data_IF_878153297995
#
_entry.id   IF_878153297995
#
_cell.length_a   1.000
_cell.length_b   1.000
_cell.length_c   1.000
_cell.angle_alpha   90.00
_cell.angle_beta   90.00
_cell.angle_gamma   90.00
#
_symmetry.space_group_name_H-M   'P 1'
#
loop_
_entity.id
_entity.type
_entity.pdbx_description
1 polymer ?
#
# COMPACT_ATOMS: atom_id res chain seq x y z
N UNK A 1 4.90 6.89 -31.51
CA UNK A 1 5.04 7.48 -30.33
C UNK A 1 5.61 6.53 -29.28
N UNK A 2 6.68 6.91 -28.94
CA UNK A 2 7.04 5.64 -27.64
C UNK A 2 6.00 6.53 -25.90
N UNK A 3 5.40 5.92 -25.35
CA UNK A 3 4.76 5.81 -24.52
C UNK A 3 5.70 6.14 -22.92
N UNK A 4 5.68 6.53 -22.50
CA UNK A 4 6.56 7.01 -21.11
C UNK A 4 6.28 6.42 -19.78
N UNK A 5 7.68 5.43 -19.85
CA UNK A 5 7.04 4.79 -18.60
C UNK A 5 6.86 5.30 -17.39
N UNK A 6 5.95 5.40 -16.44
CA UNK A 6 5.48 5.98 -15.22
C UNK A 6 5.67 4.55 -13.90
N UNK A 7 5.28 3.67 -14.11
CA UNK A 7 6.14 2.06 -13.05
C UNK A 7 6.77 1.12 -13.71
N UNK A 8 7.94 0.94 -12.95
CA UNK A 8 8.67 0.02 -13.33
C UNK A 8 9.11 -0.84 -12.30
N UNK A 9 8.99 -1.83 -12.36
CA UNK A 9 9.19 -3.33 -11.27
C UNK A 9 10.52 -4.33 -11.95
N UNK A 10 11.34 -3.87 -11.40
CA UNK A 10 12.50 -5.09 -11.80
C UNK A 10 13.46 -5.86 -10.61
N UNK A 11 12.90 -7.61 -11.18
CA UNK A 11 13.24 -8.65 -10.40
C UNK A 11 12.69 -8.55 -9.01
N UNK A 12 11.73 -7.80 -8.44
CA UNK A 12 11.07 -7.41 -6.92
C UNK A 12 10.73 -8.36 -6.69
N UNK A 13 11.73 -8.49 -5.28
CA UNK A 13 11.24 -10.09 -4.39
C UNK A 13 10.74 -9.20 -2.96
N UNK A 14 9.16 -9.74 -2.49
CA UNK A 14 8.89 -9.36 -1.16
C UNK A 14 8.62 -10.62 -0.26
N UNK A 15 9.47 -9.98 0.89
CA UNK A 15 9.84 -11.53 2.13
C UNK A 15 9.11 -11.05 3.69
N UNK A 16 8.34 -11.83 4.11
CA UNK A 16 8.06 -11.89 5.13
C UNK A 16 8.50 -12.68 5.66
N UNK A 17 9.11 -12.11 7.03
CA UNK A 17 9.63 -13.06 8.47
C UNK A 17 8.07 -13.64 9.30
N UNK A 18 7.46 -15.06 9.17
CA UNK A 18 6.83 -15.66 9.85
C UNK A 18 7.47 -16.13 11.26
N UNK A 19 6.78 -15.86 12.75
CA UNK A 19 7.62 -16.66 13.43
C UNK A 19 7.00 -17.88 13.34
N UNK A 20 7.96 -19.10 13.44
CA UNK A 20 7.06 -20.62 13.75
C UNK A 20 6.43 -20.83 14.37
N UNK A 21 6.59 -20.12 15.91
CA UNK A 21 6.04 -20.69 17.09
C UNK A 21 5.47 -19.48 17.85
N UNK A 22 4.25 -19.88 18.07
CA UNK A 22 3.39 -18.47 19.18
C UNK A 22 4.25 -18.72 20.83
N UNK A 23 5.21 -18.16 21.32
CA UNK A 23 5.62 -18.13 22.52
C UNK A 23 4.79 -17.98 23.74
N UNK A 24 4.58 -18.98 24.34
CA UNK A 24 3.28 -18.67 25.94
C UNK A 24 3.98 -17.87 26.66
N UNK A 25 5.41 -17.26 26.74
CA UNK A 25 5.95 -16.37 27.36
C UNK A 25 7.11 -16.00 27.32
N UNK A 26 7.69 -14.51 27.84
CA UNK A 26 8.97 -13.96 27.77
C UNK A 26 10.41 -14.94 27.80
N UNK A 27 10.04 -16.14 29.02
CA UNK A 27 11.28 -16.59 29.66
C UNK A 27 11.51 -17.96 28.08
N UNK A 28 10.67 -18.35 27.58
CA UNK A 28 10.92 -19.20 26.32
C UNK A 28 11.29 -18.32 25.31
N UNK A 29 10.69 -17.21 24.86
CA UNK A 29 11.62 -16.29 23.89
C UNK A 29 12.95 -16.18 24.42
N UNK A 30 13.14 -15.78 25.21
CA UNK A 30 15.05 -15.24 26.13
C UNK A 30 15.79 -16.47 25.99
N UNK A 31 15.50 -17.91 26.62
CA UNK A 31 16.23 -19.33 26.18
C UNK A 31 16.24 -19.81 24.99
N UNK A 32 15.33 -19.31 23.83
CA UNK A 32 15.69 -20.06 22.34
C UNK A 32 16.12 -18.81 21.66
N UNK A 33 16.28 -17.73 22.31
CA UNK A 33 17.46 -16.56 21.57
C UNK A 33 18.40 -16.73 22.06
N UNK A 34 18.78 -17.15 23.11
CA UNK A 34 20.17 -17.37 23.71
C UNK A 34 20.75 -18.87 22.90
N UNK A 35 19.76 -19.53 22.75
CA UNK A 35 20.13 -21.15 21.93
C UNK A 35 20.33 -21.01 20.57
N UNK A 36 19.92 -19.98 19.96
CA UNK A 36 19.86 -19.64 18.38
C UNK A 36 18.82 -19.82 18.00
N UNK A 37 17.93 -20.90 18.75
CA UNK A 37 16.79 -21.46 17.81
C UNK A 37 15.38 -20.35 17.47
N UNK A 38 15.56 -19.37 17.29
CA UNK A 38 14.42 -18.63 17.04
C UNK A 38 14.41 -18.62 15.15
N UNK A 39 13.07 -19.60 14.88
CA UNK A 39 13.24 -20.06 13.62
C UNK A 39 12.01 -19.42 13.12
N UNK A 40 12.24 -18.25 12.21
CA UNK A 40 11.71 -17.71 11.63
C UNK A 40 11.75 -18.16 10.31
N UNK A 41 9.87 -18.42 9.80
CA UNK A 41 10.09 -19.31 8.33
C UNK A 41 9.75 -17.92 7.65
N UNK A 42 10.49 -18.17 6.46
CA UNK A 42 10.77 -16.69 5.21
C UNK A 42 9.26 -17.17 4.56
N UNK A 43 8.98 -16.24 4.40
CA UNK A 43 7.67 -16.45 3.40
C UNK A 43 7.87 -15.06 2.18
N UNK A 44 7.41 -15.97 0.99
CA UNK A 44 7.92 -15.00 -0.18
C UNK A 44 6.79 -14.93 -0.83
N UNK A 45 6.15 -13.27 -0.25
CA UNK A 45 4.72 -13.19 -0.97
C UNK A 45 4.86 -12.54 -2.76
N UNK A 46 5.92 -11.94 -3.04
CA UNK A 46 6.29 -11.91 -4.06
C UNK A 46 7.91 -12.20 -4.28
N UNK A 47 7.76 -12.76 -6.20
CA UNK A 47 9.60 -13.21 -6.27
C UNK A 47 9.58 -13.65 -8.01
N UNK A 48 10.70 -12.45 -7.61
CA UNK A 48 10.99 -11.70 -9.34
C UNK A 48 10.11 -11.22 -9.96
N UNK A 49 9.27 -10.29 -9.54
CA UNK A 49 8.05 -9.76 -10.62
C UNK A 49 8.86 -8.87 -11.34
N UNK A 50 8.67 -8.64 -12.46
CA UNK A 50 8.64 -7.43 -13.39
C UNK A 50 7.58 -7.08 -14.35
N UNK A 51 7.41 -6.05 -14.16
CA UNK A 51 6.33 -5.38 -15.68
C UNK A 51 6.69 -3.60 -15.65
N UNK A 52 6.40 -3.54 -16.99
CA UNK A 52 6.28 -2.45 -16.92
C UNK A 52 4.54 -1.30 -16.97
N UNK A 53 4.69 0.07 -16.64
CA UNK A 53 3.26 0.71 -16.77
C UNK A 53 3.12 1.80 -17.89
N UNK A 54 3.10 2.04 -18.51
CA UNK A 54 2.88 3.15 -19.20
C UNK A 54 2.23 4.15 -19.01
N UNK A 55 2.32 5.31 -19.41
CA UNK A 55 1.14 6.36 -19.38
C UNK A 55 0.21 6.59 -20.10
N UNK A 56 -1.46 6.46 -19.43
CA UNK A 56 -2.19 6.45 -19.95
C UNK A 56 -2.75 4.76 -19.97
N UNK A 57 -2.20 3.92 -19.61
CA UNK A 57 -2.34 2.46 -19.38
C UNK A 57 -3.51 1.80 -18.31
N UNK A 58 -4.58 1.06 -18.52
CA UNK A 58 -5.07 0.61 -17.30
C UNK A 58 -4.51 -0.84 -16.97
N UNK A 59 -4.40 -1.31 -15.77
CA UNK A 59 -3.74 -2.59 -15.87
C UNK A 59 -4.57 -3.06 -14.44
N UNK A 60 -4.95 -4.86 -14.92
CA UNK A 60 -5.89 -5.84 -13.60
C UNK A 60 -5.01 -6.50 -13.17
N UNK A 61 -5.35 -6.42 -12.44
CA UNK A 61 -4.12 -7.61 -11.35
C UNK A 61 -5.43 -8.74 -10.82
N UNK A 62 -5.16 -9.88 -11.56
CA UNK A 62 -6.08 -10.58 -11.65
C UNK A 62 -5.68 -12.14 -10.63
N UNK A 63 -6.02 -12.85 -9.54
CA UNK A 63 -5.93 -13.85 -8.89
C UNK A 63 -6.42 -14.05 -8.04
N UNK A 64 -6.48 -15.29 -7.34
CA UNK A 64 -6.59 -15.91 -5.66
C UNK A 64 -6.38 -15.04 -4.68
N UNK A 65 -7.38 -15.25 -3.88
CA UNK A 65 -7.01 -14.94 -2.49
C UNK A 65 -5.78 -15.08 -1.88
N UNK A 66 -4.63 -14.37 -1.25
CA UNK A 66 -3.24 -14.43 -1.04
C UNK A 66 -2.23 -14.75 -1.55
N UNK A 67 -2.37 -14.79 -3.33
CA UNK A 67 -2.09 -14.30 -4.45
C UNK A 67 -0.80 -13.37 -4.58
N UNK A 68 -1.39 -12.34 -3.67
CA UNK A 68 -0.06 -11.59 -3.84
C UNK A 68 -0.59 -9.82 -4.28
N UNK A 69 -1.35 -10.48 -4.65
CA UNK A 69 -2.01 -8.58 -5.17
C UNK A 69 -1.71 -7.39 -4.19
N UNK A 70 -2.06 -7.53 -3.43
CA UNK A 70 -2.50 -6.40 -2.63
C UNK A 70 -0.78 -6.07 -2.29
N UNK A 71 -0.50 -6.92 -1.74
CA UNK A 71 1.22 -7.01 -1.62
C UNK A 71 2.41 -6.18 -2.39
N UNK A 72 1.71 -6.27 -4.21
CA UNK A 72 2.40 -5.74 -5.09
C UNK A 72 1.82 -4.38 -5.36
N UNK A 73 0.53 -4.09 -4.84
CA UNK A 73 0.18 -2.49 -4.68
C UNK A 73 0.64 -1.74 -3.98
N UNK A 74 0.62 -2.32 -2.10
CA UNK A 74 1.50 -1.88 -1.47
C UNK A 74 3.19 -1.67 -1.84
N UNK A 75 3.75 -2.56 -2.62
CA UNK A 75 5.33 -2.41 -3.19
C UNK A 75 4.97 -1.32 -3.78
N UNK A 76 4.31 -1.05 -5.04
CA UNK A 76 4.49 -0.07 -5.68
C UNK A 76 4.01 1.61 -4.98
N UNK A 77 2.72 1.42 -4.18
CA UNK A 77 2.76 2.48 -3.11
C UNK A 77 4.05 3.32 -2.68
N UNK A 78 4.98 2.49 -2.32
CA UNK A 78 6.49 2.64 -1.59
C UNK A 78 5.88 2.12 0.14
N UNK A 79 4.59 1.77 0.59
CA UNK A 79 4.17 0.81 1.83
C UNK A 79 5.29 -0.27 2.13
N UNK A 80 5.56 -0.90 1.24
CA UNK A 80 6.52 -1.85 1.40
C UNK A 80 7.77 -1.81 0.45
N UNK A 81 8.91 -1.97 0.87
CA UNK A 81 10.30 -2.16 0.35
C UNK A 81 10.47 -3.35 -0.22
N UNK A 82 10.87 -3.42 -1.24
CA UNK A 82 11.40 -5.01 -1.67
C UNK A 82 12.55 -5.26 -1.48
N UNK A 83 12.75 -6.42 -0.56
CA UNK A 83 13.94 -7.35 -0.67
C UNK A 83 14.67 -7.92 -1.38
N UNK A 84 14.76 -7.63 -2.42
CA UNK A 84 15.56 -8.17 -3.71
C UNK A 84 14.88 -6.98 -4.91
N UNK A 85 15.37 -6.40 -6.26
CA UNK A 85 14.86 -6.22 -7.33
C UNK A 85 14.87 -4.15 -6.47
N UNK A 86 14.10 -3.60 -7.92
CA UNK A 86 13.57 -2.19 -8.07
C UNK A 86 12.18 -1.52 -7.87
N UNK A 87 11.81 -1.17 -7.94
CA UNK A 87 10.68 -0.25 -7.88
C UNK A 87 10.63 1.16 -8.12
N UNK A 88 10.24 1.38 -9.78
CA UNK A 88 10.63 3.11 -10.12
C UNK A 88 9.42 3.46 -10.49
N UNK A 89 8.87 4.74 -9.93
CA UNK A 89 7.85 6.04 -9.76
C UNK A 89 7.89 7.09 -10.36
N UNK A 90 7.19 7.73 -11.84
CA UNK A 90 7.71 8.93 -11.97
C UNK A 90 6.00 9.19 -12.30
N UNK A 91 5.99 10.23 -11.19
CA UNK A 91 4.35 11.14 -10.95
C UNK A 91 4.12 10.72 -9.47
N UNK A 92 2.75 10.93 -8.86
CA UNK A 92 2.21 11.30 -8.23
C UNK A 92 1.40 9.68 -7.67
N UNK A 93 1.32 8.88 -6.75
CA UNK A 93 -0.05 7.72 -6.19
C UNK A 93 -1.30 8.50 -5.88
N UNK A 94 -2.02 7.73 -5.89
CA UNK A 94 -3.12 7.92 -5.39
C UNK A 94 -3.27 6.75 -4.38
N UNK A 95 -3.30 5.78 -3.41
CA UNK A 95 -3.64 4.77 -3.21
C UNK A 95 -4.57 4.18 -2.65
N UNK A 96 -5.70 3.73 -3.60
CA UNK A 96 -7.34 3.52 -2.92
C UNK A 96 -6.85 1.84 -2.80
N UNK A 97 -6.14 1.24 -1.99
CA UNK A 97 -5.66 -0.14 -1.69
C UNK A 97 -6.85 -0.58 -0.65
N UNK A 98 -7.91 0.02 0.06
CA UNK A 98 -8.49 -0.49 0.89
C UNK A 98 -9.72 0.65 0.93
N UNK A 99 -10.85 0.26 0.81
CA UNK A 99 -12.21 0.81 0.54
C UNK A 99 -12.15 1.55 2.25
N UNK A 100 -12.59 2.45 2.13
CA UNK A 100 -12.33 3.85 3.57
C UNK A 100 -11.22 3.74 4.06
N UNK A 101 -10.01 3.19 3.44
CA UNK A 101 -9.06 3.83 4.36
C UNK A 101 -8.66 4.98 5.10
N UNK A 102 -8.60 5.78 6.06
CA UNK A 102 -8.66 7.09 5.76
C UNK A 102 -9.57 7.33 6.18
N UNK A 103 -11.01 6.82 6.74
CA UNK A 103 -11.71 7.81 7.12
C UNK A 103 -11.87 7.65 8.44
N UNK A 104 -12.09 8.18 9.43
CA UNK A 104 -12.28 8.14 10.85
C UNK A 104 -14.69 7.87 10.87
N UNK A 105 -14.80 7.06 11.42
CA UNK A 105 -16.36 7.10 11.59
C UNK A 105 -16.73 8.25 12.84
N UNK A 106 -15.79 8.54 13.71
CA UNK A 106 -16.11 9.70 14.80
C UNK A 106 -16.27 11.47 14.03
N UNK A 107 -15.32 11.12 12.93
CA UNK A 107 -15.35 12.66 11.98
C UNK A 107 -16.20 12.87 11.19
N UNK A 108 -17.08 13.91 10.83
CA UNK A 108 -17.82 14.31 9.86
C UNK A 108 -17.27 14.05 8.55
N UNK A 109 -18.25 14.00 7.27
CA UNK A 109 -17.58 13.92 5.88
C UNK A 109 -16.94 15.32 5.90
N UNK A 110 -17.08 15.98 6.04
CA UNK A 110 -16.37 17.59 6.21
C UNK A 110 -14.94 17.16 6.25
N UNK A 111 -14.49 16.88 8.11
CA UNK A 111 -13.55 16.61 7.98
C UNK A 111 -12.74 15.03 8.10
N UNK A 112 -13.24 14.06 7.41
CA UNK A 112 -12.73 12.86 6.49
C UNK A 112 -12.32 13.56 5.17
N UNK A 113 -13.26 14.65 4.47
CA UNK A 113 -12.62 15.37 2.97
C UNK A 113 -11.13 15.90 3.38
N UNK A 114 -10.90 16.62 4.36
CA UNK A 114 -9.95 17.73 4.83
C UNK A 114 -8.92 16.63 5.87
N UNK A 115 -8.78 15.39 5.98
CA UNK A 115 -8.13 14.54 7.04
C UNK A 115 -7.72 13.61 5.50
N UNK A 116 -8.36 13.60 4.31
CA UNK A 116 -7.79 12.52 3.58
C UNK A 116 -6.94 13.37 2.59
N UNK A 117 -7.39 14.60 2.13
CA UNK A 117 -7.08 15.58 1.40
C UNK A 117 -5.33 15.62 2.02
N UNK A 118 -5.00 15.30 2.88
CA UNK A 118 -3.62 15.76 3.99
C UNK A 118 -3.09 15.21 3.97
N UNK A 119 -3.52 13.82 4.05
CA UNK A 119 -3.06 12.09 4.00
C UNK A 119 -2.44 11.99 2.61
N UNK A 120 -3.34 12.53 1.60
CA UNK A 120 -2.70 12.65 0.10
C UNK A 120 -1.49 13.69 0.05
N UNK A 121 -1.38 14.72 0.88
CA UNK A 121 -0.24 15.30 0.53
C UNK A 121 -0.62 17.02 0.05
N UNK A 122 -2.35 17.48 0.00
CA UNK A 122 -2.97 18.11 -0.15
C UNK A 122 -2.61 19.32 0.48
N UNK A 123 -3.12 20.89 0.36
CA UNK A 123 -2.78 21.68 1.19
C UNK A 123 -3.65 22.13 1.46
N UNK A 124 -4.18 22.79 2.91
CA UNK A 124 -5.67 22.96 2.99
C UNK A 124 -6.58 23.93 1.88
N UNK A 125 -5.89 25.06 1.76
CA UNK A 125 -6.27 26.13 0.53
C UNK A 125 -6.73 25.04 -0.36
N UNK A 126 -6.19 24.24 -1.22
CA UNK A 126 -6.68 23.08 -2.23
C UNK A 126 -7.77 22.41 -1.85
N UNK A 127 -7.56 22.12 -0.99
CA UNK A 127 -8.89 21.23 -0.01
C UNK A 127 -10.30 22.51 -0.08
N UNK A 128 -10.20 23.34 0.29
CA UNK A 128 -11.09 24.71 0.55
C UNK A 128 -11.38 24.88 -1.12
N UNK A 129 -11.08 25.03 -2.17
CA UNK A 129 -11.41 25.18 -3.24
C UNK A 129 -11.73 24.23 -3.95
N UNK A 130 -11.68 22.79 -3.30
CA UNK A 130 -12.54 21.74 -4.25
C UNK A 130 -13.48 20.98 -3.68
N UNK A 131 -13.63 21.78 -2.22
CA UNK A 131 -14.63 21.21 -1.56
C UNK A 131 -16.10 20.72 -2.01
N UNK A 132 -16.75 21.78 -2.67
CA UNK A 132 -17.99 21.71 -3.21
C UNK A 132 -17.93 20.64 -4.73
N UNK A 133 -16.86 20.79 -5.28
CA UNK A 133 -16.59 19.99 -6.62
C UNK A 133 -16.46 18.38 -5.81
N UNK A 134 -15.96 17.69 -4.97
CA UNK A 134 -15.76 16.87 -3.68
C UNK A 134 -17.57 16.18 -3.47
N UNK A 135 -17.94 17.06 -2.98
CA UNK A 135 -19.17 16.82 -2.33
C UNK A 135 -20.23 17.16 -3.56
N UNK A 136 -20.29 17.76 -4.58
CA UNK A 136 -21.24 17.37 -5.51
C UNK A 136 -20.52 16.17 -6.41
N UNK A 137 -19.66 15.46 -6.49
CA UNK A 137 -18.93 14.14 -7.08
C UNK A 137 -19.45 13.19 -6.16
N UNK A 138 -19.65 13.24 -4.92
CA UNK A 138 -20.11 12.21 -4.11
C UNK A 138 -21.67 12.27 -3.89
N UNK A 139 -21.98 12.78 -4.11
CA UNK A 139 -23.90 13.23 -4.40
C UNK A 139 -24.17 13.70 -2.75
N UNK A 140 -23.25 14.59 -1.98
CA UNK A 140 -23.85 14.78 -0.99
C UNK A 140 -24.57 16.11 -0.02
N UNK A 141 -24.85 16.62 -1.40
CA UNK A 141 -24.92 17.72 -1.15
C UNK A 141 -26.06 18.29 -0.40
N UNK A 142 -27.31 17.32 0.22
CA UNK A 142 -28.64 17.06 1.12
C UNK A 142 -28.07 16.59 2.18
N UNK A 143 -26.77 16.50 2.80
CA UNK A 143 -26.05 16.45 3.87
C UNK A 143 -24.90 16.82 4.25
#
# INVERSE_FOLDING_TARGET
>A
MNKETVIKVTNATVRFNKATEQYNGLKEYVIKMLKGELMFQEFLALRDVNFEVRKGESWGLIGTNGSGKSTLLKLICGILKPYKGTVEVHGNIAPLIELGAGFDGELTARENIYLNGALLGHKKAFMEQHFDEIIEFAELQDF
#
